data_IF_783171710914
#
_entry.id   IF_783171710914
#
_cell.length_a   1.000
_cell.length_b   1.000
_cell.length_c   1.000
_cell.angle_alpha   90.00
_cell.angle_beta   90.00
_cell.angle_gamma   90.00
#
_symmetry.space_group_name_H-M   'P 1'
#
loop_
_entity.id
_entity.type
_entity.pdbx_description
1 polymer ?
#
# COMPACT_ATOMS: atom_id res chain seq x y z
N UNK A 1 6.20 -0.28 4.87
CA UNK A 1 6.45 -1.46 4.35
C UNK A 1 5.61 -2.13 3.52
N UNK A 2 5.42 -2.88 2.69
CA UNK A 2 4.79 -3.43 1.46
C UNK A 2 4.54 -5.21 2.05
N UNK A 3 3.50 -5.24 2.48
CA UNK A 3 3.19 -6.44 3.23
C UNK A 3 1.95 -7.96 2.36
N UNK A 4 1.94 -8.54 2.09
CA UNK A 4 0.99 -9.43 1.24
C UNK A 4 0.45 -10.47 2.59
N UNK A 5 -1.29 -10.33 2.29
CA UNK A 5 -1.74 -11.05 3.68
C UNK A 5 -2.82 -12.18 3.27
N UNK A 6 -2.85 -13.40 3.25
CA UNK A 6 -3.90 -14.11 2.72
C UNK A 6 -4.04 -14.30 1.20
N UNK A 7 -2.26 -14.85 1.05
CA UNK A 7 -2.93 -14.71 -1.35
C UNK A 7 -2.76 -13.36 -1.72
N UNK A 8 -3.24 -12.13 -1.16
CA UNK A 8 -2.94 -10.84 -1.15
C UNK A 8 -1.99 -9.66 -1.35
N UNK A 9 -1.18 -9.43 -2.14
CA UNK A 9 -0.38 -8.28 -1.96
C UNK A 9 -1.25 -6.74 -2.66
N UNK A 10 -1.03 -5.82 -2.29
CA UNK A 10 -0.78 -4.49 -2.21
C UNK A 10 -0.35 -4.50 -4.33
N UNK A 11 -1.25 -4.11 -4.69
CA UNK A 11 -1.19 -3.25 -6.26
C UNK A 11 -1.09 -2.16 -6.47
N UNK A 12 0.08 -1.32 -6.41
CA UNK A 12 0.49 -0.12 -6.37
C UNK A 12 0.88 0.49 -7.88
N UNK A 13 0.35 1.29 -8.38
CA UNK A 13 0.90 1.99 -9.34
C UNK A 13 2.35 2.47 -9.41
N UNK A 14 3.28 2.66 -10.61
CA UNK A 14 4.61 2.82 -9.93
C UNK A 14 4.83 4.26 -10.36
N UNK A 15 4.01 5.30 -10.43
CA UNK A 15 3.92 6.94 -10.40
C UNK A 15 4.02 6.89 -8.52
N UNK A 16 3.17 5.79 -7.69
CA UNK A 16 2.89 6.93 -6.40
C UNK A 16 4.68 6.64 -5.82
N UNK A 17 4.21 7.44 -5.18
CA UNK A 17 5.19 7.91 -3.95
C UNK A 17 4.65 6.98 -2.65
N UNK A 18 5.07 6.11 -2.82
CA UNK A 18 5.14 5.64 -0.81
C UNK A 18 5.91 5.90 -0.01
N UNK A 19 6.10 6.54 0.92
CA UNK A 19 7.29 6.52 2.06
C UNK A 19 7.40 5.49 2.97
N UNK A 20 8.54 5.57 3.61
CA UNK A 20 9.63 4.56 4.08
C UNK A 20 8.87 4.12 5.53
N UNK A 21 8.43 5.02 6.29
CA UNK A 21 7.62 4.77 7.12
C UNK A 21 6.48 4.73 6.99
N UNK A 22 5.73 4.20 5.64
CA UNK A 22 3.82 3.96 5.66
C UNK A 22 3.77 2.57 5.71
N UNK A 23 2.33 1.63 6.18
CA UNK A 23 2.60 0.38 5.51
C UNK A 23 1.30 0.20 4.96
N UNK A 24 1.23 -0.47 3.45
CA UNK A 24 0.29 -1.19 3.14
C UNK A 24 0.37 -2.45 3.11
N UNK A 25 -0.70 -3.43 3.33
CA UNK A 25 -1.22 -4.43 3.69
C UNK A 25 -2.15 -4.90 3.19
N UNK A 26 -2.40 -6.04 2.04
CA UNK A 26 -3.16 -7.08 2.17
C UNK A 26 -4.00 -6.59 0.94
N UNK A 27 -4.98 -6.77 0.25
CA UNK A 27 -6.10 -6.53 -0.82
C UNK A 27 -6.14 -5.18 -0.62
N UNK A 28 -5.19 -4.58 -1.08
CA UNK A 28 -5.13 -2.98 -1.31
C UNK A 28 -5.04 -2.74 -3.10
N UNK A 29 -5.49 -1.68 -3.20
CA UNK A 29 -5.20 -0.84 -4.73
C UNK A 29 -4.84 0.70 -4.55
N UNK A 30 -3.69 0.93 -5.19
CA UNK A 30 -3.24 2.46 -5.34
C UNK A 30 -3.08 2.80 -6.44
N UNK A 31 -4.16 3.57 -7.19
CA UNK A 31 -4.17 3.68 -8.38
C UNK A 31 -2.89 5.21 -8.49
N UNK A 32 -3.23 4.96 -10.29
CA UNK A 32 -2.07 6.65 -10.76
C UNK A 32 -2.01 7.65 -9.40
N UNK A 33 -0.76 8.63 -9.51
CA UNK A 33 -0.88 9.46 -8.41
C UNK A 33 -1.69 9.30 -7.08
N UNK A 34 -1.45 8.85 -6.64
CA UNK A 34 -2.05 8.51 -5.23
C UNK A 34 -1.30 7.95 -4.28
N UNK A 35 -0.78 9.17 -3.35
CA UNK A 35 0.51 9.07 -2.90
C UNK A 35 0.67 8.70 -1.55
N UNK A 36 1.55 7.99 -1.04
CA UNK A 36 0.99 7.64 0.71
C UNK A 36 2.10 7.78 1.20
N UNK A 37 1.63 8.77 2.43
CA UNK A 37 2.47 9.39 3.50
C UNK A 37 3.38 8.73 4.69
N UNK A 38 4.19 9.67 4.76
CA UNK A 38 4.69 9.07 6.46
C UNK A 38 3.79 8.57 7.17
N UNK A 39 3.77 7.14 8.07
CA UNK A 39 2.94 7.27 9.22
C UNK A 39 1.90 6.83 9.10
N UNK A 40 1.31 6.74 7.62
CA UNK A 40 0.07 6.25 6.98
C UNK A 40 0.25 4.26 7.24
N UNK A 41 -1.26 3.91 7.78
CA UNK A 41 -1.11 2.46 7.97
C UNK A 41 -2.82 2.35 6.77
N UNK A 42 -2.32 1.65 5.98
CA UNK A 42 -3.76 0.94 4.88
C UNK A 42 -3.38 -0.67 4.58
N UNK A 43 -4.59 -1.00 5.65
CA UNK A 43 -4.90 -2.48 5.47
C UNK A 43 -6.25 -2.99 5.47
N UNK A 44 -6.35 -3.61 4.10
CA UNK A 44 -7.37 -4.46 3.85
C UNK A 44 -6.88 -6.34 3.45
N UNK A 45 -7.36 -6.58 4.93
CA UNK A 45 -7.47 -7.86 5.24
C UNK A 45 -8.45 -8.73 5.89
N UNK A 46 -9.49 -7.65 5.98
CA UNK A 46 -10.89 -8.71 6.31
C UNK A 46 -12.02 -9.05 4.72
#
# INVERSE_FOLDING_TARGET
MVISVKGFAPNIDESCFIADSSDVIGQVVVEQDANIWYNTVVRGDV
#
